data_IF_477260237254
#
_entry.id   IF_477260237254
#
_cell.length_a   1.000
_cell.length_b   1.000
_cell.length_c   1.000
_cell.angle_alpha   90.00
_cell.angle_beta   90.00
_cell.angle_gamma   90.00
#
_symmetry.space_group_name_H-M   'P 1'
#
loop_
_entity.id
_entity.type
_entity.pdbx_description
1 polymer ?
#
# COMPACT_ATOMS: atom_id res chain seq x y z
N UNK A 1 10.85 -27.75 -7.97
CA UNK A 1 11.06 -26.58 -7.17
C UNK A 1 10.88 -27.21 -5.69
N UNK A 2 11.37 -27.08 -4.52
CA UNK A 2 11.05 -27.79 -3.48
C UNK A 2 10.32 -26.87 -2.52
N UNK A 3 9.43 -27.78 -1.79
CA UNK A 3 8.43 -26.56 -0.91
C UNK A 3 9.24 -25.96 -0.39
N UNK A 4 10.46 -26.15 0.37
CA UNK A 4 10.72 -25.39 1.19
C UNK A 4 11.53 -24.07 0.76
N UNK A 5 12.02 -24.12 -0.61
CA UNK A 5 12.09 -23.29 -1.48
C UNK A 5 11.21 -22.18 -1.61
N UNK A 6 9.61 -22.50 -1.65
CA UNK A 6 8.48 -21.71 -2.50
C UNK A 6 8.16 -21.16 -0.99
N UNK A 7 8.37 -21.83 0.61
CA UNK A 7 8.20 -21.52 1.58
C UNK A 7 9.16 -20.05 2.05
N UNK A 8 10.00 -20.40 2.11
CA UNK A 8 11.25 -19.48 1.84
C UNK A 8 11.34 -18.54 1.06
N UNK A 9 10.85 -18.14 0.09
CA UNK A 9 10.89 -17.18 -1.55
C UNK A 9 9.36 -16.30 -0.94
N UNK A 10 8.37 -17.08 -0.54
CA UNK A 10 6.99 -16.53 0.04
C UNK A 10 7.34 -15.49 1.63
N UNK A 11 8.46 -16.15 2.59
CA UNK A 11 8.52 -15.22 3.69
C UNK A 11 9.65 -14.33 3.17
N UNK A 12 10.21 -14.24 2.62
CA UNK A 12 11.40 -13.26 1.75
C UNK A 12 10.57 -12.42 1.23
N UNK A 13 9.73 -12.25 0.34
CA UNK A 13 8.08 -11.53 -0.01
C UNK A 13 7.26 -10.81 1.20
N UNK A 14 7.11 -11.17 1.71
CA UNK A 14 6.01 -11.15 3.26
C UNK A 14 7.08 -9.81 3.63
N UNK A 15 8.40 -10.13 3.99
CA UNK A 15 9.30 -9.47 4.79
C UNK A 15 9.70 -8.64 4.18
N UNK A 16 10.39 -8.46 2.88
CA UNK A 16 10.17 -7.19 1.52
C UNK A 16 9.62 -6.19 1.98
N UNK A 17 8.59 -6.61 1.46
CA UNK A 17 6.90 -5.61 1.56
C UNK A 17 6.54 -5.13 3.25
N UNK A 18 6.52 -5.90 3.80
CA UNK A 18 6.58 -5.29 5.75
C UNK A 18 7.66 -4.08 5.65
N UNK A 19 8.84 -4.03 5.17
CA UNK A 19 10.18 -3.30 5.55
C UNK A 19 9.84 -2.14 4.55
N UNK A 20 9.52 -2.82 3.22
CA UNK A 20 9.26 -1.66 2.62
C UNK A 20 8.11 -0.36 2.81
N UNK A 21 7.20 -0.84 3.45
CA UNK A 21 5.90 -0.09 4.60
C UNK A 21 6.96 0.90 5.40
N UNK A 22 7.81 0.26 6.24
CA UNK A 22 8.36 1.37 7.22
C UNK A 22 9.48 2.07 6.97
N UNK A 23 10.03 1.90 5.75
CA UNK A 23 10.80 2.85 5.00
C UNK A 23 10.12 3.91 4.29
N UNK A 24 9.34 3.61 3.48
CA UNK A 24 8.35 4.41 3.60
C UNK A 24 7.67 5.34 3.99
N UNK A 25 6.96 4.95 5.38
CA UNK A 25 6.79 5.04 6.49
C UNK A 25 7.70 6.47 7.05
N UNK A 26 9.20 6.23 7.19
CA UNK A 26 10.05 7.08 7.79
C UNK A 26 10.00 8.44 7.00
N UNK A 27 9.96 7.92 5.41
CA UNK A 27 10.09 8.44 4.74
C UNK A 27 9.19 9.99 4.96
N UNK A 28 7.98 10.12 5.13
CA UNK A 28 7.06 10.72 5.34
C UNK A 28 6.95 11.69 6.31
N UNK A 29 8.39 11.43 7.59
CA UNK A 29 8.67 12.64 8.69
C UNK A 29 9.62 13.37 8.05
N UNK A 30 10.55 13.08 6.62
CA UNK A 30 11.29 13.65 6.14
C UNK A 30 11.11 14.71 5.41
N UNK A 31 9.68 15.13 5.17
CA UNK A 31 8.80 15.78 4.36
C UNK A 31 7.36 16.33 5.64
N UNK A 32 7.65 17.81 6.36
CA UNK A 32 7.14 18.30 7.03
C UNK A 32 5.55 18.55 6.72
N UNK A 33 5.76 19.29 5.45
CA UNK A 33 4.48 19.27 4.78
C UNK A 33 3.40 18.38 3.89
N UNK A 34 4.25 17.23 4.26
CA UNK A 34 2.97 15.98 4.08
C UNK A 34 2.31 15.30 4.98
N UNK A 35 2.44 16.36 6.99
CA UNK A 35 1.74 16.05 7.86
C UNK A 35 1.05 16.57 7.92
N UNK A 36 -0.50 16.41 7.12
CA UNK A 36 -1.60 17.29 7.53
C UNK A 36 -2.47 17.02 8.88
N UNK A 37 -2.55 15.49 10.01
CA UNK A 37 -2.65 14.76 10.96
C UNK A 37 -2.08 13.83 11.37
N UNK A 38 -2.31 13.30 12.23
CA UNK A 38 -2.27 11.96 12.59
C UNK A 38 -2.78 10.94 12.14
N UNK A 39 -3.87 10.81 11.30
CA UNK A 39 -4.32 10.10 10.38
C UNK A 39 -3.90 10.60 8.48
N UNK A 40 -3.71 11.31 8.24
CA UNK A 40 -3.09 11.39 6.93
C UNK A 40 -1.42 10.98 6.73
N UNK A 41 -1.08 10.60 8.03
CA UNK A 41 -0.01 9.83 7.91
C UNK A 41 0.19 8.32 7.02
N UNK A 42 -0.84 7.68 7.08
CA UNK A 42 -1.61 6.62 6.91
C UNK A 42 -1.24 6.17 5.29
N UNK A 43 -1.03 7.46 4.53
CA UNK A 43 -2.25 7.44 3.45
C UNK A 43 -1.48 8.05 2.33
N UNK A 44 -0.50 8.84 2.77
CA UNK A 44 0.76 8.91 1.99
C UNK A 44 1.40 8.43 0.56
N UNK A 45 2.59 8.08 1.20
CA UNK A 45 3.68 7.44 0.18
C UNK A 45 3.66 5.53 1.07
N UNK A 46 2.91 5.03 1.77
CA UNK A 46 2.84 3.65 2.56
C UNK A 46 1.61 3.03 1.49
N UNK A 47 0.62 3.83 1.15
CA UNK A 47 -0.44 3.62 -0.10
C UNK A 47 0.24 3.08 -1.55
N UNK A 48 1.03 3.74 -2.35
CA UNK A 48 1.35 3.35 -3.48
C UNK A 48 3.11 2.30 -3.04
N UNK A 49 3.34 2.47 -1.95
CA UNK A 49 3.95 1.11 -1.73
C UNK A 49 3.20 -0.32 -1.70
N UNK A 50 2.03 -0.46 -0.60
CA UNK A 50 0.66 -1.38 -0.84
C UNK A 50 0.55 -1.78 -2.10
N UNK A 51 0.40 -1.17 -2.70
CA UNK A 51 -0.06 -1.19 -4.30
C UNK A 51 0.97 -1.96 -4.95
N UNK A 52 2.45 -1.22 -4.95
CA UNK A 52 3.26 -1.62 -5.73
C UNK A 52 3.57 -3.36 -5.25
N UNK A 53 3.78 -3.70 -3.92
CA UNK A 53 3.98 -4.55 -2.96
C UNK A 53 3.39 -6.33 -3.65
N UNK A 54 1.50 -5.57 -3.88
CA UNK A 54 0.71 -6.50 -4.33
C UNK A 54 0.90 -6.54 -5.23
N UNK A 55 1.28 -5.12 -6.61
CA UNK A 55 1.42 -6.26 -7.99
C UNK A 55 2.66 -6.82 -8.28
N UNK A 56 3.55 -6.62 -7.51
CA UNK A 56 4.64 -8.05 -7.73
C UNK A 56 4.79 -9.08 -6.69
N UNK A 57 4.42 -9.30 -5.38
CA UNK A 57 4.34 -9.79 -4.27
C UNK A 57 3.18 -10.54 -4.58
N UNK A 58 2.38 -10.50 -5.14
CA UNK A 58 0.59 -10.93 -5.05
C UNK A 58 0.17 -10.84 -3.56
N UNK A 59 -0.35 -11.71 -3.11
CA UNK A 59 -0.75 -12.31 -1.63
C UNK A 59 0.35 -12.04 -0.52
N UNK A 60 1.16 -12.46 -1.13
CA UNK A 60 2.67 -12.01 0.20
C UNK A 60 2.98 -10.77 0.21
N UNK A 61 2.26 -9.62 -0.70
CA UNK A 61 2.66 -8.26 -0.64
C UNK A 61 1.60 -8.34 0.29
N UNK A 62 0.30 -8.59 -0.04
CA UNK A 62 -0.84 -8.22 1.12
C UNK A 62 -0.42 -8.24 2.02
N UNK A 63 -0.21 -9.55 2.72
CA UNK A 63 0.39 -10.50 3.84
C UNK A 63 1.05 -9.13 4.61
N UNK A 64 2.18 -9.23 4.03
CA UNK A 64 3.18 -8.44 4.68
C UNK A 64 3.17 -6.75 5.00
N UNK A 65 2.00 -6.27 3.79
CA UNK A 65 1.32 -5.00 4.12
C UNK A 65 0.74 -4.96 5.39
N UNK A 66 -0.09 -5.95 5.76
CA UNK A 66 -1.36 -5.88 6.46
C UNK A 66 -0.43 -5.95 8.08
N UNK A 67 0.88 -6.79 7.88
CA UNK A 67 1.39 -7.22 9.30
C UNK A 67 1.84 -5.81 9.55
N UNK A 68 2.92 -4.57 8.38
CA UNK A 68 3.12 -3.43 9.02
C UNK A 68 2.07 -2.61 9.09
N UNK A 69 0.73 -2.76 8.67
CA UNK A 69 -0.21 -1.79 8.97
C UNK A 69 -0.60 -2.25 10.55
N UNK A 70 -0.97 -3.55 10.89
CA UNK A 70 -0.97 -3.88 12.18
C UNK A 70 -0.30 -3.36 13.05
N UNK A 71 1.22 -3.79 12.92
CA UNK A 71 2.18 -3.18 13.42
C UNK A 71 2.24 -1.81 13.93
N UNK A 72 1.76 -0.89 12.99
CA UNK A 72 1.98 0.71 13.45
C UNK A 72 0.97 1.50 13.92
N UNK A 73 -0.09 0.46 13.73
CA UNK A 73 -1.37 0.43 14.38
C UNK A 73 -1.34 0.39 15.93
N UNK A 74 -0.82 -0.75 16.63
CA UNK A 74 -0.23 -1.24 17.98
C UNK A 74 0.19 -0.16 18.63
N UNK A 75 1.50 0.42 17.30
CA UNK A 75 2.47 1.41 17.77
C UNK A 75 2.07 2.85 18.61
N UNK A 76 0.85 3.22 17.58
CA UNK A 76 0.36 4.28 16.91
C UNK A 76 -0.48 4.85 18.55
N UNK A 77 -1.38 3.65 19.03
CA UNK A 77 -2.33 3.24 20.16
C UNK A 77 -2.42 2.46 20.83
N UNK A 78 -1.82 1.80 22.21
CA UNK A 78 -1.59 0.80 22.65
C UNK A 78 -2.68 0.57 23.37
N UNK A 79 -4.18 1.46 23.90
CA UNK A 79 -5.14 1.04 24.70
C UNK A 79 -6.10 0.79 23.88
N UNK A 80 -6.12 0.79 22.79
CA UNK A 80 -6.75 0.59 22.02
C UNK A 80 -6.61 -1.26 21.84
N UNK A 81 -8.22 -1.99 21.37
CA UNK A 81 -7.83 -3.30 21.88
C UNK A 81 -6.86 -3.67 20.55
N UNK A 82 -6.54 -4.61 20.61
CA UNK A 82 -5.21 -5.27 19.68
C UNK A 82 -6.16 -5.67 18.58
N UNK A 83 -7.66 -6.61 18.69
CA UNK A 83 -7.87 -7.26 17.77
C UNK A 83 -8.91 -6.30 17.30
N UNK A 84 -9.25 -4.60 17.32
CA UNK A 84 -9.73 -3.85 16.37
C UNK A 84 -8.74 -3.50 15.07
N UNK A 85 -7.57 -3.10 15.58
CA UNK A 85 -6.57 -3.22 14.81
C UNK A 85 -5.89 -4.20 13.70
N UNK A 86 -6.40 -5.36 14.40
CA UNK A 86 -5.93 -6.82 13.41
C UNK A 86 -6.96 -6.48 12.33
N UNK A 87 -8.54 -6.49 12.78
CA UNK A 87 -9.61 -6.28 11.88
C UNK A 87 -9.61 -4.78 10.99
N UNK A 88 -9.00 -4.04 11.21
CA UNK A 88 -8.40 -2.72 10.80
C UNK A 88 -7.70 -2.77 9.52
N UNK A 89 -6.44 -4.21 9.51
CA UNK A 89 -5.13 -3.95 9.36
C UNK A 89 -5.55 -5.18 8.04
N UNK A 90 -6.65 -6.34 8.42
CA UNK A 90 -7.05 -7.26 7.41
C UNK A 90 -8.04 -6.61 6.77
N UNK A 91 -8.54 -5.81 6.52
CA UNK A 91 -9.96 -5.15 5.83
C UNK A 91 -8.91 -4.26 4.74
N UNK A 92 -8.19 -3.52 5.62
CA UNK A 92 -7.73 -2.68 4.70
C UNK A 92 -6.73 -3.39 3.21
N UNK A 93 -5.75 -4.23 3.78
CA UNK A 93 -5.01 -5.10 3.10
C UNK A 93 -5.97 -6.22 2.14
N UNK A 94 -6.65 -6.72 2.86
CA UNK A 94 -7.61 -7.70 1.89
C UNK A 94 -8.62 -6.76 0.57
N UNK A 95 -8.97 -5.83 1.28
CA UNK A 95 -9.99 -4.79 0.08
C UNK A 95 -9.01 -4.31 -0.96
N UNK A 96 -7.65 -4.00 -0.87
CA UNK A 96 -6.75 -3.56 -1.87
C UNK A 96 -6.27 -5.35 -2.78
N UNK A 97 -5.87 -6.39 -2.12
CA UNK A 97 -5.65 -7.37 -2.50
C UNK A 97 -6.39 -7.75 -3.63
N UNK A 98 -8.39 -7.95 -3.02
CA UNK A 98 -9.14 -8.22 -3.99
C UNK A 98 -9.53 -7.34 -5.31
N UNK A 99 -9.02 -5.75 -5.29
CA UNK A 99 -9.03 -5.18 -5.95
C UNK A 99 -8.11 -4.92 -6.93
N UNK A 100 -7.17 -5.10 -6.85
CA UNK A 100 -6.34 -5.59 -7.46
C UNK A 100 -6.25 -6.75 -8.67
N UNK A 101 -6.29 -8.08 -8.02
CA UNK A 101 -6.65 -9.51 -8.89
C UNK A 101 -8.06 -8.97 -9.17
N UNK A 102 -8.94 -8.33 -8.81
CA UNK A 102 -9.94 -7.86 -10.09
C UNK A 102 -9.72 -6.63 -11.13
N UNK A 103 -9.19 -6.01 -11.14
CA UNK A 103 -8.85 -4.83 -12.31
C UNK A 103 -7.83 -5.92 -12.64
N UNK A 104 -6.85 -6.46 -12.24
CA UNK A 104 -5.60 -7.24 -13.33
C UNK A 104 -6.83 -8.32 -14.16
N UNK A 105 -7.52 -9.11 -13.29
CA UNK A 105 -8.27 -10.08 -14.46
C UNK A 105 -9.44 -9.16 -15.22
N UNK A 106 -9.99 -7.88 -14.94
CA UNK A 106 -10.33 -6.91 -16.00
C UNK A 106 -9.99 -6.47 -16.84
N UNK A 107 -8.79 -6.41 -16.82
CA UNK A 107 -7.64 -5.79 -17.82
C UNK A 107 -7.72 -7.04 -18.33
N UNK A 108 -7.36 -8.35 -18.22
CA UNK A 108 -6.65 -9.36 -19.26
C UNK A 108 -5.70 -8.97 -18.84
N UNK A 109 -4.73 -9.03 -17.61
CA UNK A 109 -3.27 -8.84 -18.04
C UNK A 109 -2.81 -10.02 -17.02
N UNK A 110 -1.49 -10.87 -17.71
CA UNK A 110 -1.01 -11.64 -17.05
C UNK A 110 -0.28 -11.20 -15.88
N UNK A 111 -0.42 -12.34 -15.11
CA UNK A 111 0.74 -11.62 -14.24
C UNK A 111 2.24 -10.62 -13.81
N UNK A 112 2.82 -11.33 -15.40
CA UNK A 112 3.56 -10.46 -15.76
C UNK A 112 3.20 -9.02 -15.97
N UNK A 113 3.58 -8.24 -15.09
CA UNK A 113 3.72 -6.89 -15.23
C UNK A 113 3.95 -5.69 -16.44
N UNK A 114 4.61 -6.86 -17.68
CA UNK A 114 5.00 -6.77 -19.07
C UNK A 114 4.06 -6.33 -19.96
N UNK A 115 2.69 -6.35 -19.64
CA UNK A 115 1.39 -6.20 -20.05
C UNK A 115 0.24 -4.19 -19.64
N UNK A 116 0.94 -3.90 -18.86
CA UNK A 116 0.10 -3.05 -18.06
C UNK A 116 0.72 -1.39 -19.01
N UNK A 117 -0.34 -0.83 -19.26
CA UNK A 117 -0.64 0.74 -20.09
C UNK A 117 -0.35 1.56 -19.05
N UNK A 118 0.06 2.63 -19.51
CA UNK A 118 -0.17 3.80 -18.41
C UNK A 118 -1.23 4.17 -17.85
N UNK A 119 -2.47 4.51 -18.66
CA UNK A 119 -3.73 4.53 -18.43
C UNK A 119 -4.38 3.26 -17.01
N UNK A 120 -3.88 1.94 -17.68
CA UNK A 120 -4.50 1.19 -16.82
C UNK A 120 -4.15 1.09 -15.49
N UNK A 121 -2.34 1.44 -14.83
CA UNK A 121 -1.69 1.62 -13.70
C UNK A 121 -2.43 3.04 -13.19
N UNK A 122 -2.89 3.95 -13.75
CA UNK A 122 -3.44 5.61 -13.53
C UNK A 122 -4.74 5.12 -12.80
N UNK A 123 -5.80 4.35 -13.51
CA UNK A 123 -7.08 3.56 -13.04
C UNK A 123 -6.51 2.76 -12.01
N UNK A 124 -5.69 1.87 -12.19
CA UNK A 124 -5.67 1.02 -10.84
C UNK A 124 -5.23 1.68 -10.04
N UNK A 125 -4.50 2.86 -9.49
CA UNK A 125 -3.74 4.01 -8.60
C UNK A 125 -4.67 4.67 -7.85
N UNK A 126 -5.63 4.72 -8.55
CA UNK A 126 -7.28 5.53 -8.48
C UNK A 126 -8.26 5.21 -7.62
N UNK A 127 -8.76 3.86 -8.23
CA UNK A 127 -9.67 2.96 -7.75
C UNK A 127 -9.28 2.31 -6.20
N UNK A 128 -7.76 1.90 -6.12
CA UNK A 128 -7.08 1.75 -5.18
C UNK A 128 -7.05 2.71 -4.10
N UNK A 129 -6.80 4.09 -4.42
CA UNK A 129 -6.64 5.21 -2.92
C UNK A 129 -8.14 4.98 -2.68
N UNK A 130 -9.69 5.05 -3.90
CA UNK A 130 -10.52 4.99 -3.56
C UNK A 130 -11.08 3.98 -2.49
N UNK A 131 -10.90 2.78 -3.16
CA UNK A 131 -11.28 1.85 -2.15
C UNK A 131 -10.39 1.75 -0.71
N UNK A 132 -9.15 1.92 -0.88
CA UNK A 132 -8.61 1.73 0.67
C UNK A 132 -9.08 3.26 1.74
N UNK A 133 -9.18 4.40 0.77
CA UNK A 133 -10.14 5.55 1.48
C UNK A 133 -11.19 5.28 2.34
N UNK A 134 -12.08 4.77 1.32
CA UNK A 134 -13.07 4.04 2.03
C UNK A 134 -13.37 2.52 2.88
N UNK A 135 -12.90 1.81 2.98
CA UNK A 135 -12.64 0.86 3.50
C UNK A 135 -11.73 1.18 5.01
N UNK A 136 -10.98 2.27 4.80
CA UNK A 136 -10.37 2.55 6.40
C UNK A 136 -11.36 3.30 7.23
N UNK A 137 -11.71 4.71 6.07
CA UNK A 137 -13.10 5.41 7.23
C UNK A 137 -13.95 4.62 7.48
N UNK A 138 -14.62 4.06 6.84
CA UNK A 138 -15.79 2.42 7.08
C UNK A 138 -15.41 1.87 8.35
N UNK A 139 -14.60 1.30 8.06
CA UNK A 139 -14.12 -0.12 9.65
C UNK A 139 -13.67 1.12 10.60
N UNK A 140 -12.76 1.91 10.59
CA UNK A 140 -12.90 2.83 11.75
C UNK A 140 -13.81 3.37 12.28
N UNK A 141 -14.97 3.78 11.44
CA UNK A 141 -15.97 4.58 12.03
C UNK A 141 -16.87 3.31 12.81
N UNK A 142 -16.99 1.70 12.53
CA UNK A 142 -17.45 0.86 13.00
C UNK A 142 -16.75 0.20 14.00
N UNK A 143 -15.31 0.22 14.57
CA UNK A 143 -14.86 -0.29 15.84
C UNK A 143 -14.70 0.93 16.41
N UNK A 144 -14.94 2.42 16.82
CA UNK A 144 -15.11 2.89 18.20
C UNK A 144 -14.14 3.65 18.08
N UNK A 145 -12.94 3.48 17.30
CA UNK A 145 -11.30 3.64 17.71
C UNK A 145 -11.54 5.13 18.50
N UNK A 146 -10.98 5.53 19.42
CA UNK A 146 -11.68 6.72 20.27
C UNK A 146 -9.90 8.00 19.44
N UNK A 147 -9.72 7.68 18.63
CA UNK A 147 -8.73 9.06 18.83
C UNK A 147 -9.24 9.53 17.52
N UNK A 148 -10.08 9.61 17.32
CA UNK A 148 -10.81 10.49 16.03
C UNK A 148 -12.41 10.81 16.84
N UNK A 149 -12.31 11.57 17.69
CA UNK A 149 -13.14 12.47 18.71
C UNK A 149 -14.30 13.40 17.08
N UNK A 150 -15.32 12.69 16.53
CA UNK A 150 -16.79 13.56 16.77
C UNK A 150 -16.25 13.93 15.04
N UNK A 151 -15.23 13.68 14.12
CA UNK A 151 -15.18 14.06 12.86
C UNK A 151 -15.88 13.81 11.68
N UNK A 152 -16.31 14.20 10.54
CA UNK A 152 -17.21 14.01 9.65
C UNK A 152 -16.53 12.73 8.63
N UNK A 153 -17.13 11.72 8.75
CA UNK A 153 -16.22 10.83 8.21
C UNK A 153 -16.40 10.69 6.37
N UNK A 154 -16.93 11.95 5.90
CA UNK A 154 -16.89 11.88 4.32
C UNK A 154 -15.58 12.70 4.53
N UNK A 155 -14.94 14.18 5.25
CA UNK A 155 -14.27 14.52 4.95
C UNK A 155 -12.32 13.84 5.71
N UNK A 156 -12.66 12.64 6.45
CA UNK A 156 -11.72 11.96 6.83
C UNK A 156 -11.31 11.28 5.72
N UNK A 157 -12.49 10.80 4.92
CA UNK A 157 -12.60 9.67 4.18
C UNK A 157 -11.83 10.39 2.53
N UNK A 158 -12.28 11.73 2.38
CA UNK A 158 -11.92 12.63 1.21
C UNK A 158 -10.35 12.64 1.40
N UNK A 159 -9.35 13.06 2.61
CA UNK A 159 -8.07 13.57 2.90
C UNK A 159 -7.53 11.78 2.78
N UNK A 160 -8.08 11.14 2.83
CA UNK A 160 -7.26 9.68 2.84
C UNK A 160 -7.30 9.44 0.90
N UNK A 161 -8.68 10.04 0.77
CA UNK A 161 -8.10 9.41 -0.82
C UNK A 161 -7.50 10.41 -1.64
N UNK A 162 -7.36 11.66 -1.00
CA UNK A 162 -6.40 12.50 -2.29
C UNK A 162 -4.72 12.56 -1.46
N UNK A 163 -4.47 12.06 -0.11
CA UNK A 163 -3.10 11.24 0.12
C UNK A 163 -2.72 10.33 -0.57
N UNK A 164 -3.50 9.36 -0.48
CA UNK A 164 -3.34 7.71 -1.58
C UNK A 164 -3.11 8.01 -2.90
N UNK A 165 -3.79 9.02 -3.11
CA UNK A 165 -4.02 9.42 -5.14
C UNK A 165 -2.20 9.95 -4.83
N UNK A 166 -1.99 10.93 -4.54
CA UNK A 166 -0.27 11.29 -4.10
C UNK A 166 0.88 10.52 -4.02
N UNK A 167 0.21 9.36 -3.04
CA UNK A 167 1.01 8.17 -2.98
C UNK A 167 1.41 7.37 -4.03
N UNK A 168 0.37 7.30 -4.59
CA UNK A 168 0.47 6.10 -5.50
C UNK A 168 0.71 6.27 -7.21
N UNK A 169 0.52 8.26 -6.69
CA UNK A 169 1.27 8.51 -8.13
C UNK A 169 2.64 8.49 -8.42
N UNK A 170 3.26 8.86 -6.77
CA UNK A 170 4.58 8.85 -6.62
C UNK A 170 5.11 7.40 -7.51
N UNK A 171 4.26 6.21 -6.33
CA UNK A 171 5.15 5.66 -6.95
C UNK A 171 4.56 4.65 -8.00
N UNK A 172 3.54 4.91 -9.09
CA UNK A 172 3.10 4.93 -10.37
C UNK A 172 3.94 5.55 -11.37
N UNK A 173 4.65 6.59 -11.23
CA UNK A 173 5.51 7.41 -11.96
C UNK A 173 6.57 6.60 -11.90
N UNK A 174 7.01 5.91 -10.33
CA UNK A 174 8.46 5.32 -10.27
C UNK A 174 8.62 4.06 -11.07
N UNK A 175 7.06 3.26 -10.94
CA UNK A 175 7.34 1.95 -11.36
C UNK A 175 7.14 2.10 -12.79
N UNK A 176 6.85 2.71 -13.48
CA UNK A 176 6.81 3.40 -14.75
C UNK A 176 8.00 3.50 -15.52
N UNK A 177 8.68 4.58 -14.65
CA UNK A 177 9.93 5.06 -15.05
C UNK A 177 10.79 3.70 -15.12
N UNK A 178 10.71 3.04 -14.15
CA UNK A 178 11.80 1.94 -14.05
C UNK A 178 11.15 0.57 -14.86
N UNK A 179 10.34 0.62 -15.43
CA UNK A 179 9.90 -0.38 -16.28
C UNK A 179 10.13 -0.02 -17.58
N UNK A 180 9.66 1.23 -17.74
CA UNK A 180 10.43 1.47 -18.91
C UNK A 180 11.48 2.00 -19.72
N UNK A 181 12.69 1.67 -18.94
CA UNK A 181 14.09 2.35 -18.86
C UNK A 181 14.40 0.98 -18.30
N UNK A 182 14.41 0.22 -17.76
CA UNK A 182 14.94 -1.22 -17.36
C UNK A 182 16.39 -1.50 -18.22
N UNK A 183 16.34 -1.03 -19.40
CA UNK A 183 17.92 -1.29 -19.93
C UNK A 183 18.77 0.42 -19.69
N UNK A 184 18.35 1.44 -19.42
CA UNK A 184 18.92 2.42 -18.83
C UNK A 184 19.34 2.28 -17.55
N UNK A 185 18.56 1.44 -16.62
CA UNK A 185 18.92 1.47 -15.22
C UNK A 185 19.61 0.55 -15.10
N UNK A 186 19.88 -0.72 -15.80
CA UNK A 186 21.10 -1.87 -15.73
C UNK A 186 22.08 -1.00 -16.33
N UNK A 187 22.17 -0.05 -17.37
CA UNK A 187 23.58 0.65 -17.55
C UNK A 187 24.25 1.25 -16.68
N UNK A 188 23.33 2.34 -16.31
CA UNK A 188 23.97 3.20 -14.77
C UNK A 188 24.04 2.55 -13.38
N UNK A 189 23.20 1.00 -13.39
CA UNK A 189 23.89 0.26 -12.42
C UNK A 189 25.82 -0.20 -12.41
N UNK A 190 25.37 -0.61 -13.85
CA UNK A 190 26.84 -1.63 -14.43
C UNK A 190 27.94 -0.12 -14.17
N UNK A 191 27.56 1.11 -14.29
CA UNK A 191 28.37 2.02 -14.69
C UNK A 191 28.84 2.10 -13.25
N UNK A 192 28.52 1.90 -12.29
CA UNK A 192 28.71 2.28 -11.26
C UNK A 192 29.92 0.80 -10.28
N UNK A 193 30.34 0.14 -10.94
CA UNK A 193 31.19 -0.91 -10.48
C UNK A 193 32.43 -0.25 -11.38
#
# INVERSE_FOLDING_TARGET
MTISKILQNNLSEIGISFLLYWVFFGFTFLIPGLQSSPITYFVFMPAGMKLFAILIFNWCGALGSGIAIFSRLMLMNSVQFWSDWLLLAIAVSLALYLLVELMLWCFRIDPSLDGLSYYQIVILATLASICNGFVYAYTYSQLDIGYLGGGNIIHAGYLTIMGNLAGNAIFVCAAVFILRNKELIKVILRLKK
#
